data_IF_884278547300
#
_entry.id   IF_884278547300
#
_cell.length_a   1.000
_cell.length_b   1.000
_cell.length_c   1.000
_cell.angle_alpha   90.00
_cell.angle_beta   90.00
_cell.angle_gamma   90.00
#
_symmetry.space_group_name_H-M   'P 1'
#
loop_
_entity.id
_entity.type
_entity.pdbx_description
1 polymer ?
#
# COMPACT_ATOMS: atom_id res chain seq x y z
N UNK A 1 15.19 -10.25 4.00
CA UNK A 1 13.72 -8.79 3.91
C UNK A 1 14.05 -8.44 2.51
N UNK A 2 13.34 -8.43 1.58
CA UNK A 2 13.50 -7.75 0.21
C UNK A 2 12.37 -6.21 0.52
N UNK A 3 12.99 -5.50 0.01
CA UNK A 3 12.56 -4.07 -0.02
C UNK A 3 11.38 -4.15 -1.29
N UNK A 4 9.99 -3.59 -1.34
CA UNK A 4 9.10 -3.68 -2.57
C UNK A 4 8.93 -2.08 -2.06
N UNK A 5 8.84 -1.65 -3.37
CA UNK A 5 7.70 -0.03 -4.29
C UNK A 5 6.24 -0.84 -4.36
N UNK A 6 5.47 -0.07 -3.71
CA UNK A 6 4.37 -0.42 -3.95
C UNK A 6 3.63 0.93 -4.60
N UNK A 7 2.80 1.03 -6.21
CA UNK A 7 1.57 2.16 -6.62
C UNK A 7 0.50 1.16 -6.10
N UNK A 8 -0.22 2.28 -5.10
CA UNK A 8 -1.23 1.67 -4.52
C UNK A 8 -2.22 2.39 -4.78
N UNK A 9 -3.64 2.02 -5.62
CA UNK A 9 -4.81 3.57 -5.79
C UNK A 9 -6.03 2.56 -5.41
N UNK A 10 -7.10 3.40 -5.59
CA UNK A 10 -8.36 3.19 -5.15
C UNK A 10 -8.85 2.15 -6.00
N UNK A 11 -9.80 1.17 -5.43
CA UNK A 11 -10.29 0.26 -6.78
C UNK A 11 -11.75 1.16 -7.34
N UNK A 12 -12.63 1.54 -6.82
CA UNK A 12 -14.23 2.16 -7.03
C UNK A 12 -14.45 3.62 -6.75
N UNK A 13 -13.85 4.12 -5.59
CA UNK A 13 -14.20 5.61 -5.76
C UNK A 13 -13.06 6.39 -5.94
N UNK A 14 -12.84 7.42 -6.56
CA UNK A 14 -12.62 8.60 -5.83
C UNK A 14 -12.17 9.41 -4.83
N UNK A 15 -11.68 8.84 -3.68
CA UNK A 15 -11.15 9.63 -2.38
C UNK A 15 -10.35 10.54 -2.53
N UNK A 16 -10.04 11.47 -1.56
CA UNK A 16 -8.92 12.51 -1.60
C UNK A 16 -7.68 11.33 -1.00
N UNK A 17 -6.49 12.81 -1.95
CA UNK A 17 -5.16 11.81 -1.21
C UNK A 17 -4.78 12.08 -0.15
N UNK A 18 -5.51 12.40 0.84
CA UNK A 18 -4.91 12.22 2.18
C UNK A 18 -5.91 10.96 2.98
N UNK A 19 -6.95 10.76 2.28
CA UNK A 19 -7.93 9.82 2.86
C UNK A 19 -7.30 8.28 2.06
N UNK A 20 -7.07 8.28 0.63
CA UNK A 20 -6.22 7.39 0.33
C UNK A 20 -4.45 6.89 1.03
N UNK A 21 -4.24 7.72 1.44
CA UNK A 21 -2.85 7.95 2.33
C UNK A 21 -3.10 7.21 3.59
N UNK A 22 -3.85 7.75 4.37
CA UNK A 22 -4.81 6.94 5.68
C UNK A 22 -5.15 5.40 5.50
N UNK A 23 -5.78 5.10 4.62
CA UNK A 23 -5.84 3.94 4.32
C UNK A 23 -5.19 2.70 3.70
N UNK A 24 -3.99 3.25 3.14
CA UNK A 24 -2.93 2.66 2.98
C UNK A 24 -1.70 1.86 3.58
N UNK A 25 -1.41 3.11 5.10
CA UNK A 25 -0.84 3.07 5.90
C UNK A 25 -1.64 2.77 7.29
N UNK A 26 -2.91 2.30 6.85
CA UNK A 26 -4.18 1.43 8.40
C UNK A 26 -3.42 -0.07 7.74
N UNK A 27 -3.78 -0.31 6.50
CA UNK A 27 -3.36 -1.70 5.74
C UNK A 27 -2.09 -2.15 5.98
N UNK A 28 -1.46 -1.60 6.06
CA UNK A 28 -0.07 -1.71 6.30
C UNK A 28 0.29 -2.09 7.37
N UNK A 29 -0.18 -1.07 8.21
CA UNK A 29 0.17 -0.92 10.07
C UNK A 29 -0.94 -2.32 9.91
N UNK A 30 -2.15 -3.09 9.95
CA UNK A 30 -2.94 -4.27 10.16
C UNK A 30 -1.75 -5.09 9.69
N UNK A 31 -1.41 -5.48 8.58
CA UNK A 31 -0.23 -6.52 8.01
C UNK A 31 0.76 -6.68 8.91
N UNK A 32 1.45 -5.60 9.60
CA UNK A 32 2.73 -5.60 10.81
C UNK A 32 2.00 -6.52 11.85
N UNK A 33 0.92 -5.97 12.00
CA UNK A 33 0.29 -6.55 13.39
C UNK A 33 -0.08 -7.54 12.99
N UNK A 34 -0.04 -8.56 12.46
CA UNK A 34 -1.07 -9.66 11.79
C UNK A 34 0.62 -10.42 12.14
N UNK A 35 1.49 -10.34 12.29
CA UNK A 35 3.19 -11.21 12.31
C UNK A 35 3.74 -11.61 10.55
N UNK A 36 3.47 -10.61 10.42
CA UNK A 36 4.01 -11.28 8.73
C UNK A 36 5.39 -10.46 8.41
N UNK A 37 6.06 -10.05 9.72
CA UNK A 37 7.75 -9.70 9.19
C UNK A 37 7.27 -8.68 8.33
N UNK A 38 6.55 -7.82 7.98
CA UNK A 38 6.32 -6.76 6.99
C UNK A 38 6.85 -5.40 7.79
N UNK A 39 7.52 -4.30 7.56
CA UNK A 39 8.22 -3.47 7.71
C UNK A 39 7.81 -1.99 6.81
N UNK A 40 6.87 -1.34 6.91
CA UNK A 40 6.63 -0.06 6.14
C UNK A 40 8.11 0.91 6.94
N UNK A 41 8.34 1.93 5.45
CA UNK A 41 9.57 2.68 5.68
C UNK A 41 8.49 3.85 5.12
N UNK A 42 8.29 4.74 6.75
CA UNK A 42 7.46 5.28 6.90
C UNK A 42 8.11 6.78 5.68
N UNK A 43 8.90 7.16 5.91
CA UNK A 43 10.08 7.85 5.51
C UNK A 43 9.69 7.87 3.70
N UNK A 44 9.17 6.88 2.98
CA UNK A 44 8.98 6.58 1.81
C UNK A 44 7.41 5.88 1.21
N UNK A 45 6.68 6.85 2.36
CA UNK A 45 4.83 7.09 1.91
C UNK A 45 5.31 8.12 1.28
N UNK A 46 4.66 8.35 -0.26
CA UNK A 46 4.45 9.42 -1.01
C UNK A 46 2.94 9.93 -1.55
N UNK A 47 2.50 10.68 -1.59
CA UNK A 47 1.49 10.88 -2.10
C UNK A 47 1.26 11.73 -3.79
N UNK A 48 0.56 10.83 -4.75
CA UNK A 48 1.06 11.64 -6.14
C UNK A 48 -0.21 11.70 -6.85
N UNK A 49 -0.05 12.71 -8.20
CA UNK A 49 -1.42 12.79 -9.06
C UNK A 49 -0.80 11.60 -10.29
N UNK A 50 -1.89 10.74 -10.83
CA UNK A 50 -0.78 9.91 -11.97
C UNK A 50 -2.71 10.02 -13.01
N UNK A 51 -2.32 10.08 -14.55
CA UNK A 51 -3.84 9.88 -15.63
C UNK A 51 -5.15 9.37 -15.02
N UNK A 52 -5.11 9.01 -13.60
CA UNK A 52 -5.94 7.78 -13.08
C UNK A 52 -6.48 8.45 -12.01
N UNK A 53 -5.55 9.46 -11.65
CA UNK A 53 -6.25 10.23 -9.89
C UNK A 53 -5.02 10.34 -8.73
N UNK A 54 -5.58 9.87 -8.02
CA UNK A 54 -4.57 9.90 -6.24
C UNK A 54 -3.60 8.65 -6.37
N UNK A 55 -2.12 8.72 -6.06
CA UNK A 55 -1.96 7.29 -5.84
C UNK A 55 -0.80 7.71 -4.73
N UNK A 56 -0.69 6.40 -4.17
CA UNK A 56 0.40 6.63 -2.89
C UNK A 56 1.23 5.18 -3.28
N UNK A 57 2.38 5.78 -3.53
CA UNK A 57 4.14 4.99 -3.58
C UNK A 57 4.23 4.79 -1.86
N UNK A 58 4.10 3.24 -1.78
CA UNK A 58 4.28 3.04 -0.67
C UNK A 58 6.05 1.85 -0.69
N UNK A 59 6.60 1.94 0.00
CA UNK A 59 7.92 1.50 0.32
C UNK A 59 7.37 0.46 1.76
N UNK A 60 7.66 -0.96 1.37
CA UNK A 60 7.78 -1.86 2.16
C UNK A 60 8.47 -3.33 2.14
N UNK A 61 8.91 -3.39 3.37
CA UNK A 61 10.28 -4.81 3.25
C UNK A 61 9.11 -5.88 4.09
N UNK A 62 9.07 -7.07 3.07
CA UNK A 62 8.56 -8.49 3.98
C UNK A 62 9.26 -9.53 3.67
N UNK A 63 8.78 -10.76 3.59
CA UNK A 63 9.33 -12.18 2.95
C UNK A 63 8.81 -12.57 2.09
N UNK A 64 9.54 -12.99 1.20
CA UNK A 64 9.39 -13.15 -0.40
C UNK A 64 7.61 -14.00 -0.60
N UNK A 65 6.98 -13.54 -1.08
CA UNK A 65 5.44 -13.99 -1.11
C UNK A 65 4.36 -13.35 -0.55
N UNK A 66 4.81 -12.31 0.46
CA UNK A 66 3.96 -11.57 1.27
C UNK A 66 2.82 -11.02 0.73
N UNK A 67 3.04 -10.37 -0.76
CA UNK A 67 2.43 -9.42 -1.27
C UNK A 67 0.86 -9.99 -2.45
N UNK A 68 0.83 -11.34 -2.48
CA UNK A 68 0.16 -11.41 -3.07
C UNK A 68 -1.49 -11.45 -2.89
N UNK A 69 -2.51 -10.77 -4.18
CA UNK A 69 -3.83 -10.04 -4.22
C UNK A 69 -4.67 -10.41 -3.14
N UNK A 70 -4.62 -11.38 -2.32
CA UNK A 70 -6.21 -12.08 -1.44
C UNK A 70 -5.56 -11.85 -0.20
N UNK A 71 -5.46 -10.31 0.30
CA UNK A 71 -4.89 -10.33 1.58
C UNK A 71 -5.51 -8.96 1.88
N UNK A 72 -5.52 -8.06 3.52
CA UNK A 72 -5.71 -7.10 3.31
C UNK A 72 -6.37 -5.60 2.78
N UNK A 73 -5.59 -5.31 2.12
CA UNK A 73 -5.57 -4.40 0.50
C UNK A 73 -6.54 -4.64 0.17
N UNK A 74 -7.62 -5.42 -0.07
CA UNK A 74 -9.32 -6.17 -0.55
C UNK A 74 -10.01 -5.52 0.57
N UNK A 75 -9.39 -5.65 1.88
CA UNK A 75 -10.47 -5.40 3.01
C UNK A 75 -10.43 -3.49 3.11
N UNK A 76 -9.56 -3.09 2.41
CA UNK A 76 -9.14 -1.59 2.52
C UNK A 76 -9.42 -0.85 1.19
N UNK A 77 -10.42 -1.59 -0.23
CA UNK A 77 -10.38 -0.87 -1.50
C UNK A 77 -9.34 -0.59 -1.93
N UNK A 78 -8.34 -0.95 -1.53
CA UNK A 78 -7.10 -0.61 -2.16
C UNK A 78 -6.28 -1.34 -3.05
N UNK A 79 -5.70 -1.52 -4.24
CA UNK A 79 -5.17 -2.26 -5.29
C UNK A 79 -3.76 -1.68 -5.36
N UNK A 80 -3.01 -2.75 -4.86
CA UNK A 80 -1.28 -2.18 -5.21
C UNK A 80 -0.86 -2.85 -5.90
N UNK A 81 0.34 -2.59 -6.88
CA UNK A 81 0.97 -3.13 -7.93
C UNK A 81 2.40 -2.76 -7.38
N UNK A 82 3.31 -3.87 -7.35
CA UNK A 82 4.87 -3.59 -7.43
C UNK A 82 5.14 -2.26 -8.93
N UNK A 83 6.14 -1.27 -8.22
CA UNK A 83 5.94 -0.13 -8.78
C UNK A 83 7.55 -0.04 -9.58
N UNK A 84 7.40 -0.23 -10.68
CA UNK A 84 8.52 -0.75 -11.54
C UNK A 84 10.28 0.74 -11.82
#
# INVERSE_FOLDING_TARGET
>A
MTSYMFRCAQREDRVSPDALYQRVFHAITELRRAQLDVVMHLERLLVMEDHDGPIVLASVSGPDGWFDDETLMGKHQISCSPYV
#
